data_IF_102673405579
#
_entry.id   IF_102673405579
#
_cell.length_a   1.000
_cell.length_b   1.000
_cell.length_c   1.000
_cell.angle_alpha   90.00
_cell.angle_beta   90.00
_cell.angle_gamma   90.00
#
_symmetry.space_group_name_H-M   'P 1'
#
loop_
_entity.id
_entity.type
_entity.pdbx_description
1 polymer ?
#
# COMPACT_ATOMS: atom_id res chain seq x y z
N UNK A 1 40.37 59.95 -93.86
CA UNK A 1 41.37 59.13 -92.97
C UNK A 1 40.72 59.37 -91.54
N UNK A 2 39.98 58.75 -90.37
CA UNK A 2 39.39 59.92 -89.53
C UNK A 2 39.15 58.64 -88.20
N UNK A 3 38.86 57.69 -88.84
CA UNK A 3 37.91 56.87 -87.73
C UNK A 3 38.87 55.73 -86.90
N UNK A 4 39.97 55.31 -87.55
CA UNK A 4 40.80 54.27 -87.06
C UNK A 4 41.52 54.98 -85.81
N UNK A 5 41.51 56.10 -85.90
CA UNK A 5 42.55 56.97 -84.36
C UNK A 5 41.28 56.49 -83.04
N UNK A 6 40.30 57.07 -83.20
CA UNK A 6 39.09 56.66 -82.49
C UNK A 6 38.95 55.69 -81.45
N UNK A 7 39.08 54.76 -82.22
CA UNK A 7 38.65 52.86 -81.58
C UNK A 7 39.70 52.67 -80.74
N UNK A 8 40.86 53.36 -81.59
CA UNK A 8 42.00 52.98 -80.11
C UNK A 8 42.54 53.82 -78.67
N UNK A 9 41.97 54.94 -78.90
CA UNK A 9 41.60 55.83 -77.85
C UNK A 9 40.77 55.10 -76.70
N UNK A 10 39.50 54.89 -76.96
CA UNK A 10 38.60 54.09 -76.61
C UNK A 10 39.02 52.80 -75.51
N UNK A 11 39.40 52.26 -76.62
CA UNK A 11 40.55 50.90 -76.24
C UNK A 11 41.09 50.85 -75.02
N UNK A 12 42.24 51.80 -75.06
CA UNK A 12 43.15 52.30 -74.44
C UNK A 12 42.77 52.60 -72.98
N UNK A 13 41.47 53.42 -73.20
CA UNK A 13 40.68 53.89 -71.65
C UNK A 13 40.15 52.61 -70.83
N UNK A 14 39.27 52.33 -72.14
CA UNK A 14 38.43 50.82 -71.45
C UNK A 14 39.39 49.77 -70.60
N UNK A 15 40.44 49.41 -71.26
CA UNK A 15 41.95 48.62 -70.28
C UNK A 15 42.18 49.77 -69.37
N UNK A 16 42.48 50.10 -68.84
CA UNK A 16 42.78 51.29 -67.93
C UNK A 16 41.76 51.21 -66.81
N UNK A 17 40.95 51.37 -67.09
CA UNK A 17 39.51 51.31 -65.97
C UNK A 17 39.30 49.67 -66.18
N UNK A 18 39.22 48.62 -66.70
CA UNK A 18 39.45 46.95 -66.32
C UNK A 18 40.81 46.79 -65.39
N UNK A 19 41.62 47.25 -65.96
CA UNK A 19 42.98 47.14 -64.83
C UNK A 19 42.97 47.85 -63.50
N UNK A 20 42.18 49.04 -63.04
CA UNK A 20 41.43 50.03 -62.15
C UNK A 20 40.65 49.07 -61.73
N UNK A 21 39.76 48.20 -62.26
CA UNK A 21 38.43 47.85 -61.05
C UNK A 21 39.36 45.92 -60.99
N UNK A 22 40.24 45.81 -61.74
CA UNK A 22 40.98 44.31 -61.24
C UNK A 22 41.69 44.66 -60.16
N UNK A 23 42.17 45.65 -59.80
CA UNK A 23 43.09 46.61 -58.85
C UNK A 23 42.51 46.65 -57.38
N UNK A 24 40.84 47.05 -57.48
CA UNK A 24 39.98 47.61 -56.76
C UNK A 24 39.63 46.04 -56.19
N UNK A 25 38.73 44.94 -57.25
CA UNK A 25 38.34 43.53 -56.46
C UNK A 25 39.88 42.87 -55.90
N UNK A 26 40.95 43.37 -55.95
CA UNK A 26 41.96 42.49 -55.46
C UNK A 26 42.27 43.08 -53.72
N UNK A 27 42.01 44.45 -53.84
CA UNK A 27 42.02 45.25 -52.14
C UNK A 27 40.59 44.85 -52.00
N UNK A 28 39.48 44.50 -51.81
CA UNK A 28 38.18 44.08 -51.48
C UNK A 28 38.28 42.86 -51.07
N UNK A 29 39.23 41.81 -51.87
CA UNK A 29 39.06 40.10 -51.68
C UNK A 29 40.65 40.39 -50.63
N UNK A 30 41.43 41.17 -50.61
CA UNK A 30 42.35 41.47 -49.81
C UNK A 30 41.82 41.47 -48.03
N UNK A 31 40.89 42.97 -48.44
CA UNK A 31 40.43 42.90 -47.18
C UNK A 31 39.07 42.39 -46.81
N UNK A 32 38.71 41.57 -47.08
CA UNK A 32 37.75 40.64 -46.85
C UNK A 32 38.30 39.19 -46.27
N UNK A 33 39.52 38.87 -46.76
CA UNK A 33 40.53 37.84 -46.44
C UNK A 33 40.93 38.16 -44.39
N UNK A 34 41.45 39.28 -44.48
CA UNK A 34 42.03 39.90 -42.89
C UNK A 34 40.65 39.93 -42.44
N UNK A 35 39.59 40.71 -42.48
CA UNK A 35 38.28 40.21 -41.58
C UNK A 35 38.02 39.05 -41.38
N UNK A 36 37.98 38.18 -42.77
CA UNK A 36 37.60 36.63 -42.06
C UNK A 36 38.66 36.13 -41.21
N UNK A 37 39.78 36.56 -41.13
CA UNK A 37 40.93 36.04 -40.43
C UNK A 37 40.64 36.77 -38.87
N UNK A 38 40.75 38.02 -38.89
CA UNK A 38 39.87 38.15 -37.68
C UNK A 38 39.05 37.91 -37.24
N UNK A 39 37.84 37.78 -37.39
CA UNK A 39 36.63 36.44 -36.93
C UNK A 39 37.17 35.59 -36.57
N UNK A 40 37.95 34.73 -37.65
CA UNK A 40 38.23 33.46 -36.93
C UNK A 40 38.99 33.52 -35.77
N UNK A 41 39.66 34.75 -35.64
CA UNK A 41 40.59 34.67 -34.17
C UNK A 41 39.76 35.15 -32.69
N UNK A 42 38.74 35.98 -33.45
CA UNK A 42 37.84 35.37 -32.22
C UNK A 42 36.79 34.80 -31.90
N UNK A 43 36.55 33.60 -32.55
CA UNK A 43 35.63 32.38 -32.82
C UNK A 43 36.50 31.78 -31.80
N UNK A 44 38.21 31.99 -32.53
CA UNK A 44 38.64 30.90 -31.35
C UNK A 44 39.32 31.17 -30.21
N UNK A 45 38.99 32.54 -30.27
CA UNK A 45 39.16 32.94 -28.28
C UNK A 45 38.13 32.60 -27.58
N UNK A 46 36.71 32.94 -28.15
CA UNK A 46 35.33 32.68 -27.66
C UNK A 46 35.37 30.61 -27.25
N UNK A 47 35.73 30.06 -28.35
CA UNK A 47 35.72 28.97 -27.84
C UNK A 47 36.72 28.39 -26.55
N UNK A 48 37.91 29.01 -26.66
CA UNK A 48 38.72 28.70 -25.65
C UNK A 48 38.51 29.18 -24.03
N UNK A 49 37.60 30.31 -24.28
CA UNK A 49 36.87 30.44 -23.08
C UNK A 49 35.69 29.80 -22.61
N UNK A 50 34.90 29.48 -23.49
CA UNK A 50 34.38 28.33 -23.20
C UNK A 50 34.11 26.93 -22.82
N UNK A 51 35.51 26.41 -23.70
CA UNK A 51 35.79 25.24 -22.46
C UNK A 51 36.57 25.59 -21.50
N UNK A 52 37.10 26.62 -20.78
CA UNK A 52 37.69 27.02 -19.58
C UNK A 52 36.59 27.05 -18.50
N UNK A 53 35.54 27.41 -19.25
CA UNK A 53 34.41 27.75 -18.11
C UNK A 53 33.49 26.46 -17.97
N UNK A 54 33.55 25.69 -19.37
CA UNK A 54 33.06 24.09 -18.98
C UNK A 54 34.16 23.62 -18.04
N UNK A 55 34.82 23.58 -18.05
CA UNK A 55 36.23 22.67 -17.28
C UNK A 55 36.42 23.40 -16.20
N UNK A 56 36.21 24.35 -15.94
CA UNK A 56 35.74 24.98 -14.36
C UNK A 56 34.14 24.29 -13.65
N UNK A 57 33.72 24.61 -14.50
CA UNK A 57 32.28 24.29 -14.16
C UNK A 57 32.09 22.53 -13.49
N UNK A 58 32.67 21.43 -14.76
CA UNK A 58 32.90 20.45 -14.35
C UNK A 58 33.48 20.41 -12.75
N UNK A 59 34.74 20.62 -12.93
CA UNK A 59 35.70 20.80 -11.98
C UNK A 59 35.13 21.13 -10.24
N UNK A 60 33.82 22.28 -10.40
CA UNK A 60 33.14 22.66 -9.21
C UNK A 60 32.05 21.47 -9.31
N UNK A 61 31.54 21.07 -9.94
CA UNK A 61 30.65 19.90 -10.10
C UNK A 61 31.52 18.74 -10.06
N UNK A 62 32.09 17.82 -9.73
CA UNK A 62 32.96 16.97 -9.71
C UNK A 62 33.59 16.86 -8.00
N UNK A 63 33.57 18.31 -7.58
CA UNK A 63 34.14 18.62 -5.99
C UNK A 63 32.47 18.43 -5.19
N UNK A 64 31.98 19.27 -6.12
CA UNK A 64 30.48 18.76 -5.49
C UNK A 64 29.70 17.57 -5.18
N UNK A 65 30.06 16.40 -6.42
CA UNK A 65 29.82 15.06 -6.05
C UNK A 65 30.96 14.11 -5.32
N UNK A 66 31.81 15.15 -4.75
CA UNK A 66 32.89 13.77 -4.24
C UNK A 66 32.35 14.84 -2.49
N UNK A 67 31.38 15.70 -2.10
CA UNK A 67 31.18 15.39 -1.17
C UNK A 67 30.25 14.30 -0.45
N UNK A 68 30.61 13.75 0.66
CA UNK A 68 29.74 12.82 1.01
C UNK A 68 28.52 13.25 1.07
N UNK A 69 26.96 12.45 0.79
CA UNK A 69 25.92 13.63 0.89
C UNK A 69 25.75 13.43 3.00
N UNK A 70 25.63 14.25 3.49
CA UNK A 70 25.46 14.90 5.01
C UNK A 70 24.02 14.57 4.71
N UNK A 71 23.83 13.35 5.97
CA UNK A 71 22.24 12.82 5.87
C UNK A 71 21.13 14.60 6.09
N UNK A 72 20.45 14.48 5.37
CA UNK A 72 19.32 15.72 5.52
C UNK A 72 18.98 15.50 6.98
N UNK A 73 19.45 16.44 7.71
CA UNK A 73 19.04 16.25 9.29
C UNK A 73 17.52 16.77 9.15
N UNK A 74 16.90 16.06 8.79
CA UNK A 74 15.16 16.88 9.31
C UNK A 74 14.85 16.84 10.56
N UNK A 75 14.69 17.96 10.71
CA UNK A 75 14.58 18.97 12.08
C UNK A 75 13.27 18.42 12.38
N UNK A 76 12.97 17.81 12.85
CA UNK A 76 11.08 17.54 13.46
C UNK A 76 10.52 18.75 14.05
N UNK A 77 9.83 19.44 13.30
CA UNK A 77 9.02 20.55 13.76
C UNK A 77 7.96 20.43 14.94
N UNK A 78 7.65 19.28 14.80
CA UNK A 78 6.48 18.83 15.92
C UNK A 78 6.68 18.21 16.96
N UNK A 79 5.86 18.13 17.94
CA UNK A 79 6.61 16.91 19.44
C UNK A 79 5.96 15.52 18.85
N UNK A 80 5.36 15.17 17.86
CA UNK A 80 4.84 13.60 17.43
C UNK A 80 6.05 13.85 16.40
N UNK A 81 6.39 14.37 15.64
CA UNK A 81 7.35 13.87 14.66
C UNK A 81 8.66 13.70 15.33
N UNK A 82 9.18 14.44 16.63
CA UNK A 82 10.34 14.57 17.24
C UNK A 82 10.56 12.79 18.09
N UNK A 83 9.67 12.56 18.71
CA UNK A 83 9.23 11.29 19.40
C UNK A 83 9.24 10.46 18.69
N UNK A 84 8.37 10.08 17.22
CA UNK A 84 8.32 9.24 15.88
C UNK A 84 9.84 9.20 15.65
N UNK A 85 10.45 10.03 15.53
CA UNK A 85 12.06 10.00 14.91
C UNK A 85 13.18 9.46 15.71
N UNK A 86 12.73 9.44 17.27
CA UNK A 86 13.49 9.30 18.73
C UNK A 86 13.38 7.40 18.55
N UNK A 87 12.13 7.00 18.10
CA UNK A 87 11.76 5.68 18.19
C UNK A 87 12.44 4.94 16.90
N UNK A 88 12.23 5.67 15.80
CA UNK A 88 12.40 4.94 14.35
C UNK A 88 14.45 4.97 14.78
N UNK A 89 14.87 6.13 15.20
CA UNK A 89 16.19 5.74 15.70
C UNK A 89 16.62 4.66 16.26
N UNK A 90 16.28 4.38 17.99
CA UNK A 90 16.13 3.59 18.49
C UNK A 90 16.06 1.42 17.72
N UNK A 91 14.65 2.33 16.92
CA UNK A 91 14.28 0.88 16.14
C UNK A 91 15.46 0.01 15.08
N UNK A 92 16.01 1.29 14.85
CA UNK A 92 17.34 1.41 13.75
C UNK A 92 18.12 0.83 14.03
N UNK A 93 19.07 1.60 15.64
CA UNK A 93 19.60 0.94 15.98
C UNK A 93 19.88 -0.53 16.97
N UNK A 94 18.66 -0.98 17.41
CA UNK A 94 18.81 -1.98 18.47
C UNK A 94 19.52 -2.61 19.61
N UNK A 95 20.09 -0.83 19.90
CA UNK A 95 21.12 -1.19 21.10
C UNK A 95 20.00 0.14 22.88
N UNK A 96 20.47 0.01 23.16
CA UNK A 96 20.21 1.28 24.65
C UNK A 96 20.97 2.33 24.20
N UNK A 97 20.33 3.16 24.47
CA UNK A 97 20.83 3.99 23.91
C UNK A 97 20.72 5.40 24.63
N UNK A 98 21.82 6.57 25.35
CA UNK A 98 21.85 7.66 25.90
C UNK A 98 21.30 8.23 25.47
N UNK A 99 21.03 9.94 26.56
CA UNK A 99 20.51 11.32 26.04
C UNK A 99 21.40 11.87 25.66
N UNK A 100 22.60 11.63 25.32
CA UNK A 100 23.63 12.07 24.75
C UNK A 100 23.75 11.47 23.59
N UNK A 101 23.70 10.50 23.21
CA UNK A 101 24.08 9.23 21.91
C UNK A 101 22.80 10.28 20.84
N UNK A 102 20.92 9.80 21.89
CA UNK A 102 20.48 10.05 20.97
C UNK A 102 20.24 11.51 20.57
N UNK A 103 20.76 12.40 21.39
CA UNK A 103 21.14 14.21 20.40
C UNK A 103 21.96 14.10 19.67
N UNK A 104 23.34 13.06 19.48
CA UNK A 104 24.17 13.29 18.27
C UNK A 104 23.41 12.78 16.91
N UNK A 105 22.64 11.51 17.07
CA UNK A 105 21.51 11.29 16.18
C UNK A 105 20.43 12.54 15.67
N UNK A 106 19.56 12.52 17.26
CA UNK A 106 18.63 13.31 16.29
C UNK A 106 18.67 15.07 16.18
N UNK A 107 20.13 15.63 16.56
CA UNK A 107 20.37 16.90 16.52
C UNK A 107 19.50 17.71 18.01
N UNK A 108 18.36 17.51 18.44
CA UNK A 108 18.05 17.77 19.42
C UNK A 108 17.85 16.64 20.70
N UNK A 109 17.54 17.28 21.94
CA UNK A 109 17.90 16.91 23.36
C UNK A 109 16.30 15.80 23.52
N UNK A 110 16.45 14.57 23.85
CA UNK A 110 14.95 13.94 24.28
C UNK A 110 14.84 14.33 25.58
N UNK A 111 15.65 14.88 26.72
CA UNK A 111 15.63 14.54 28.11
C UNK A 111 14.55 16.46 28.42
N UNK A 112 14.53 16.90 27.60
CA UNK A 112 13.68 18.26 27.89
C UNK A 112 12.21 18.43 27.74
N UNK A 113 11.57 18.67 28.58
CA UNK A 113 10.24 18.91 28.51
C UNK A 113 9.16 17.74 28.29
N UNK A 114 8.19 18.13 27.49
CA UNK A 114 7.10 17.24 27.16
C UNK A 114 7.37 15.68 26.42
N UNK A 115 8.56 15.70 25.58
CA UNK A 115 8.89 14.52 24.58
C UNK A 115 9.40 13.75 25.57
N UNK A 116 9.83 13.92 27.03
CA UNK A 116 10.17 12.92 27.75
C UNK A 116 9.27 12.21 28.27
N UNK A 117 8.06 12.73 29.10
CA UNK A 117 7.01 12.42 29.23
C UNK A 117 6.20 11.45 28.34
N UNK A 118 6.26 11.95 26.78
CA UNK A 118 5.88 11.06 25.86
C UNK A 118 6.44 10.11 25.73
N UNK A 119 7.84 10.13 25.59
CA UNK A 119 8.76 9.14 25.14
C UNK A 119 8.52 7.92 26.10
N UNK A 120 8.62 8.10 27.52
CA UNK A 120 8.14 7.41 28.50
C UNK A 120 7.37 6.50 28.84
N UNK A 121 5.97 7.08 27.74
CA UNK A 121 4.39 6.97 28.62
C UNK A 121 3.94 5.62 27.05
N UNK A 122 5.25 5.79 26.24
CA UNK A 122 4.86 5.39 24.66
C UNK A 122 5.56 3.31 24.94
N UNK A 123 4.32 2.42 24.38
CA UNK A 123 4.90 1.42 24.57
C UNK A 123 6.05 0.89 23.83
N UNK A 124 6.36 1.01 22.53
CA UNK A 124 7.46 0.77 22.33
C UNK A 124 9.03 1.82 22.68
N UNK A 125 8.59 2.27 23.86
CA UNK A 125 10.14 2.81 24.48
C UNK A 125 9.92 2.25 26.10
N UNK A 126 11.31 1.92 26.43
CA UNK A 126 11.29 1.20 27.82
C UNK A 126 12.71 2.27 28.25
N UNK A 127 12.54 3.28 29.31
CA UNK A 127 13.38 4.01 29.98
C UNK A 127 14.10 3.46 31.33
N UNK A 128 15.26 3.22 31.51
CA UNK A 128 15.63 2.62 32.80
C UNK A 128 16.29 3.85 33.52
N UNK A 129 15.29 3.99 34.66
CA UNK A 129 15.72 5.29 35.67
C UNK A 129 16.89 5.43 36.19
N UNK A 130 17.59 4.12 36.23
CA UNK A 130 18.53 4.19 36.90
C UNK A 130 20.14 4.32 35.75
N UNK A 131 20.22 3.76 34.83
CA UNK A 131 20.58 4.08 33.81
C UNK A 131 20.71 4.94 32.74
N UNK A 132 19.73 5.06 32.35
CA UNK A 132 19.64 6.64 31.68
C UNK A 132 19.10 6.48 30.77
N UNK A 133 19.15 5.08 30.37
CA UNK A 133 19.45 4.66 28.76
C UNK A 133 17.83 4.34 28.14
N UNK A 134 17.95 4.91 27.13
CA UNK A 134 16.27 4.52 26.07
C UNK A 134 16.54 3.03 25.52
N UNK A 135 16.07 1.73 25.83
CA UNK A 135 15.47 0.92 24.80
C UNK A 135 14.06 0.91 24.08
N UNK A 136 14.56 0.69 22.73
CA UNK A 136 13.19 -0.06 22.11
C UNK A 136 12.47 -1.31 22.49
N UNK A 137 11.63 -1.43 22.89
CA UNK A 137 10.63 -2.40 23.49
C UNK A 137 9.37 -2.80 22.35
N UNK A 138 10.27 -4.02 21.83
CA UNK A 138 9.44 -4.87 21.10
C UNK A 138 8.20 -5.30 21.42
N UNK A 139 7.34 -5.70 20.78
CA UNK A 139 5.89 -6.54 21.25
C UNK A 139 6.18 -7.60 21.96
N UNK A 140 7.30 -8.11 21.68
CA UNK A 140 7.70 -9.96 21.88
C UNK A 140 8.79 -9.79 21.97
N UNK A 141 9.47 -10.28 23.46
CA UNK A 141 10.82 -10.05 23.31
C UNK A 141 11.60 -11.50 22.93
N UNK A 142 11.97 -11.65 22.09
CA UNK A 142 12.39 -12.75 21.10
C UNK A 142 13.79 -12.51 20.44
N UNK A 143 14.79 -13.33 20.65
CA UNK A 143 15.89 -12.99 20.26
C UNK A 143 16.58 -13.82 19.66
N UNK A 144 16.23 -15.23 19.23
CA UNK A 144 16.19 -16.65 18.36
C UNK A 144 15.03 -17.04 18.17
N UNK A 145 15.52 -17.98 16.68
CA UNK A 145 14.71 -18.90 16.11
C UNK A 145 13.57 -20.10 17.33
N UNK A 146 14.76 -20.02 18.39
CA UNK A 146 14.14 -20.95 19.51
C UNK A 146 12.93 -20.18 20.10
N UNK A 147 13.34 -19.46 20.76
CA UNK A 147 12.70 -18.38 21.19
C UNK A 147 11.21 -18.19 20.24
N UNK A 148 11.17 -18.13 19.08
CA UNK A 148 10.60 -17.90 18.24
C UNK A 148 9.26 -19.13 18.31
N UNK A 149 9.64 -20.23 18.02
CA UNK A 149 8.71 -21.65 18.44
C UNK A 149 8.50 -21.92 19.79
N UNK A 150 8.87 -21.45 20.92
CA UNK A 150 8.94 -21.20 22.20
C UNK A 150 7.41 -20.41 22.40
N UNK A 151 7.42 -19.19 21.97
CA UNK A 151 6.48 -18.04 21.53
C UNK A 151 5.31 -18.76 21.38
N UNK A 152 5.55 -19.10 20.18
CA UNK A 152 4.37 -19.95 19.32
C UNK A 152 3.69 -20.85 20.02
N UNK A 153 4.37 -21.41 20.77
CA UNK A 153 3.37 -22.48 21.78
C UNK A 153 3.02 -22.16 22.86
N UNK A 154 3.17 -21.32 23.20
CA UNK A 154 2.54 -20.42 24.39
C UNK A 154 1.09 -19.51 24.38
N UNK A 155 1.36 -19.30 22.28
CA UNK A 155 0.18 -18.18 22.37
C UNK A 155 -0.61 -19.31 21.37
N UNK A 156 -2.26 -19.61 22.01
CA UNK A 156 -3.06 -20.45 21.18
C UNK A 156 -3.77 -19.89 19.82
N UNK A 157 -4.09 -18.51 20.15
CA UNK A 157 -4.25 -17.49 18.93
C UNK A 157 -3.45 -17.21 17.84
N UNK A 158 -2.55 -18.34 17.53
CA UNK A 158 -1.31 -17.92 16.74
C UNK A 158 -0.85 -16.41 16.85
N UNK A 159 0.29 -16.09 15.95
CA UNK A 159 1.35 -15.40 16.05
C UNK A 159 1.69 -14.68 14.35
N UNK A 160 1.11 -13.15 14.11
CA UNK A 160 1.55 -13.15 12.90
C UNK A 160 3.11 -12.66 12.82
N UNK A 161 3.12 -12.42 11.47
CA UNK A 161 4.95 -12.69 10.94
C UNK A 161 5.43 -10.95 11.83
N UNK A 162 4.56 -9.87 11.21
CA UNK A 162 4.68 -8.49 11.69
C UNK A 162 4.74 -8.06 12.63
N UNK A 163 4.11 -8.91 13.49
CA UNK A 163 4.74 -9.01 15.59
C UNK A 163 6.25 -9.56 15.76
N UNK A 164 6.46 -10.39 14.91
CA UNK A 164 7.65 -10.72 15.24
C UNK A 164 9.07 -9.90 14.99
N UNK A 165 8.67 -9.18 12.98
CA UNK A 165 9.45 -8.74 12.85
C UNK A 165 10.02 -7.12 13.69
N UNK A 166 9.06 -6.87 14.30
CA UNK A 166 9.27 -6.39 15.52
C UNK A 166 10.41 -6.28 16.13
N UNK A 167 10.72 -7.84 16.52
CA UNK A 167 11.69 -8.02 17.56
C UNK A 167 12.61 -7.95 17.37
N UNK A 168 13.71 -9.00 16.04
CA UNK A 168 14.83 -8.25 15.53
C UNK A 168 14.59 -8.71 14.18
N UNK A 169 15.76 -8.63 13.03
CA UNK A 169 16.02 -8.18 11.88
C UNK A 169 15.94 -9.77 11.55
N UNK A 170 16.26 -10.45 11.73
CA UNK A 170 16.29 -11.69 11.18
C UNK A 170 14.74 -12.69 11.47
N UNK A 171 14.01 -12.52 11.96
CA UNK A 171 12.70 -12.71 12.72
C UNK A 171 12.27 -13.10 11.63
N UNK A 172 11.78 -12.49 10.32
CA UNK A 172 11.15 -12.99 8.86
C UNK A 172 11.61 -14.09 8.75
N UNK A 173 13.26 -14.46 8.44
CA UNK A 173 13.68 -15.86 7.75
C UNK A 173 13.67 -16.71 8.45
N UNK A 174 13.92 -16.52 9.89
CA UNK A 174 13.55 -17.26 11.12
C UNK A 174 12.26 -18.07 11.15
N UNK A 175 11.26 -17.49 11.02
CA UNK A 175 10.14 -17.48 11.19
C UNK A 175 9.50 -18.60 9.99
N UNK A 176 9.83 -18.20 8.81
CA UNK A 176 9.66 -18.99 7.49
C UNK A 176 10.41 -20.49 7.55
N UNK A 177 11.88 -20.51 7.86
CA UNK A 177 13.04 -21.47 8.06
C UNK A 177 11.86 -22.53 9.11
N UNK A 178 11.35 -21.84 10.42
CA UNK A 178 10.24 -23.06 10.93
C UNK A 178 9.27 -23.26 10.77
N UNK A 179 8.55 -22.72 9.13
CA UNK A 179 7.45 -23.53 8.74
C UNK A 179 8.15 -24.49 7.34
N UNK A 180 9.14 -24.36 7.40
CA UNK A 180 10.19 -25.13 6.50
C UNK A 180 10.63 -26.44 6.74
N UNK A 181 10.79 -26.34 8.00
CA UNK A 181 11.24 -27.45 8.80
C UNK A 181 9.33 -28.07 9.07
N UNK A 182 8.50 -27.97 9.06
CA UNK A 182 7.14 -28.33 9.42
C UNK A 182 7.15 -28.50 11.01
N UNK A 183 7.87 -27.25 11.31
CA UNK A 183 7.88 -27.89 13.41
C UNK A 183 6.65 -26.49 13.41
N UNK A 184 5.91 -25.65 12.78
CA UNK A 184 5.22 -24.43 12.54
C UNK A 184 4.17 -24.06 11.52
N UNK A 185 2.80 -24.20 11.87
CA UNK A 185 1.77 -24.36 10.62
C UNK A 185 2.03 -22.82 10.53
N UNK A 186 2.23 -22.40 8.82
CA UNK A 186 2.04 -21.24 8.48
C UNK A 186 0.75 -20.96 7.28
N UNK A 187 -0.32 -20.24 7.86
CA UNK A 187 -1.75 -19.79 7.63
C UNK A 187 -1.36 -18.45 6.67
N UNK A 188 -1.45 -18.36 5.25
CA UNK A 188 -1.44 -17.06 4.74
C UNK A 188 -3.13 -16.86 4.46
N UNK A 189 -3.24 -15.92 5.48
CA UNK A 189 -4.70 -14.82 4.63
C UNK A 189 -4.61 -14.43 3.15
N UNK A 190 -5.92 -15.40 2.54
CA UNK A 190 -6.15 -14.76 1.22
C UNK A 190 -6.36 -13.34 0.64
N UNK A 191 -7.03 -12.93 1.68
CA UNK A 191 -7.26 -11.12 1.44
C UNK A 191 -6.23 -10.55 1.41
N UNK A 192 -5.53 -10.22 3.21
CA UNK A 192 -4.78 -9.22 3.82
C UNK A 192 -3.54 -9.53 3.30
N UNK A 193 -3.26 -10.93 2.76
CA UNK A 193 -2.02 -11.53 2.66
C UNK A 193 -0.97 -11.46 3.69
N UNK A 194 -1.49 -11.93 5.12
CA UNK A 194 -0.88 -11.79 6.82
C UNK A 194 -0.51 -13.01 6.75
N UNK A 195 0.37 -13.41 6.88
CA UNK A 195 1.24 -14.80 7.51
C UNK A 195 1.56 -14.93 8.85
N UNK A 196 0.73 -15.71 9.25
CA UNK A 196 0.04 -16.27 10.98
C UNK A 196 0.79 -17.41 11.25
N UNK A 197 1.27 -17.60 12.08
CA UNK A 197 2.24 -19.24 12.90
C UNK A 197 1.13 -19.38 13.78
N UNK A 198 0.87 -20.84 13.34
CA UNK A 198 -0.07 -21.67 14.44
C UNK A 198 1.15 -22.78 15.05
N UNK A 199 1.38 -23.27 16.12
CA UNK A 199 1.25 -24.22 16.94
C UNK A 199 1.22 -25.72 16.24
N UNK A 200 1.86 -26.35 15.69
CA UNK A 200 2.06 -27.67 15.13
C UNK A 200 1.66 -28.47 16.29
N UNK A 201 0.61 -29.31 16.32
CA UNK A 201 0.69 -30.01 17.21
C UNK A 201 0.57 -31.80 16.76
N UNK A 202 1.50 -32.55 17.60
CA UNK A 202 2.03 -33.78 16.88
C UNK A 202 1.01 -34.76 17.03
N UNK A 203 -0.07 -34.54 18.48
CA UNK A 203 -0.81 -35.62 18.03
C UNK A 203 -2.38 -35.67 16.89
N UNK A 204 -2.18 -34.60 16.45
CA UNK A 204 -3.30 -34.65 15.36
C UNK A 204 -2.68 -35.01 13.56
N UNK A 205 -1.10 -35.40 13.72
CA UNK A 205 -0.73 -35.72 12.31
C UNK A 205 -0.72 -37.36 12.62
N UNK A 206 -1.77 -37.26 11.33
CA UNK A 206 -1.77 -38.75 10.96
C UNK A 206 -1.49 -38.49 9.27
N UNK A 207 -0.56 -39.79 9.44
CA UNK A 207 -0.49 -39.65 7.59
C UNK A 207 -1.32 -40.34 6.93
N UNK A 208 -1.60 -39.81 6.12
CA UNK A 208 -3.23 -40.52 5.15
C UNK A 208 -2.60 -40.71 3.99
N UNK A 209 -2.75 -41.78 3.22
CA UNK A 209 -2.35 -42.24 1.88
C UNK A 209 -3.21 -40.73 1.02
N UNK A 210 -2.00 -40.98 -0.33
CA UNK A 210 -2.81 -40.26 -1.19
C UNK A 210 -4.00 -40.11 -1.80
N UNK A 211 -4.04 -41.31 -2.53
CA UNK A 211 -5.44 -42.43 -2.71
C UNK A 211 -6.80 -42.65 -1.95
N UNK A 212 -6.45 -42.07 -0.39
CA UNK A 212 -7.41 -42.41 0.11
C UNK A 212 -7.78 -40.82 0.14
N UNK A 213 -7.23 -39.83 0.39
CA UNK A 213 -7.71 -38.25 0.01
C UNK A 213 -8.26 -37.95 -0.99
N UNK A 214 -8.06 -38.36 -2.08
CA UNK A 214 -8.54 -38.47 -3.38
C UNK A 214 -9.78 -38.89 -3.55
N UNK A 215 -10.12 -40.62 -2.87
CA UNK A 215 -11.11 -41.14 -2.53
C UNK A 215 -12.21 -40.55 -2.19
N UNK A 216 -11.57 -39.51 -0.48
CA UNK A 216 -12.98 -38.73 0.30
C UNK A 216 -13.21 -37.15 -0.26
N UNK A 217 -12.19 -36.90 -1.07
CA UNK A 217 -12.79 -35.49 -2.01
C UNK A 217 -13.99 -36.14 -2.90
N UNK A 218 -13.56 -36.94 -3.95
CA UNK A 218 -14.68 -38.02 -4.89
C UNK A 218 -16.18 -37.48 -4.59
N UNK A 219 -16.14 -37.80 -2.83
CA UNK A 219 -17.35 -38.63 -2.02
C UNK A 219 -18.65 -37.83 -2.20
N UNK A 220 -19.63 -37.17 -3.39
CA UNK A 220 -20.47 -35.66 -3.40
C UNK A 220 -21.05 -35.85 -2.02
N UNK A 221 -21.05 -34.87 -1.22
CA UNK A 221 -22.49 -34.30 -0.06
C UNK A 221 -23.27 -34.08 -0.75
N UNK A 222 -24.36 -34.67 -0.50
CA UNK A 222 -26.18 -33.95 -0.86
C UNK A 222 -26.01 -33.04 -0.36
N UNK A 223 -26.34 -31.95 -1.48
CA UNK A 223 -26.81 -30.68 -0.91
C UNK A 223 -28.20 -30.58 -0.05
N UNK A 224 -29.05 -31.36 -0.21
CA UNK A 224 -30.20 -31.15 0.79
C UNK A 224 -30.56 -32.48 1.64
N UNK A 225 -30.04 -31.94 3.04
CA UNK A 225 -30.19 -32.59 4.34
C UNK A 225 -31.30 -34.18 4.14
N UNK A 226 -32.35 -33.79 3.90
CA UNK A 226 -33.57 -35.02 3.90
C UNK A 226 -33.00 -35.91 2.98
N UNK A 227 -32.30 -35.81 1.44
CA UNK A 227 -31.49 -36.94 1.00
C UNK A 227 -30.25 -37.33 1.96
N UNK A 228 -29.67 -36.35 2.34
CA UNK A 228 -28.57 -37.49 3.64
C UNK A 228 -29.34 -37.78 4.30
N UNK A 229 -30.08 -37.48 5.02
CA UNK A 229 -30.88 -38.30 6.27
C UNK A 229 -31.51 -39.86 5.26
N UNK A 230 -31.88 -39.50 4.54
CA UNK A 230 -32.23 -40.84 3.70
C UNK A 230 -31.26 -41.48 2.88
N UNK A 231 -30.18 -41.44 2.96
CA UNK A 231 -28.50 -41.99 2.32
C UNK A 231 -28.83 -42.80 3.99
N UNK A 232 -28.07 -41.96 4.87
CA UNK A 232 -27.80 -42.65 6.24
C UNK A 232 -28.39 -43.69 6.35
N UNK A 233 -29.83 -43.34 6.45
CA UNK A 233 -31.06 -44.50 6.91
C UNK A 233 -30.86 -45.77 5.81
N UNK A 234 -30.77 -45.50 4.83
CA UNK A 234 -30.24 -46.59 4.39
C UNK A 234 -29.44 -47.44 3.96
N UNK A 235 -27.96 -46.65 4.88
CA UNK A 235 -26.98 -47.49 5.27
C UNK A 235 -27.16 -47.95 6.68
N UNK A 236 -28.48 -48.04 7.31
CA UNK A 236 -28.76 -48.06 8.80
C UNK A 236 -27.95 -47.76 10.05
N UNK A 237 -27.43 -46.20 9.67
CA UNK A 237 -27.30 -45.23 10.01
C UNK A 237 -28.20 -44.23 11.16
N UNK A 238 -28.84 -44.09 12.19
CA UNK A 238 -29.94 -43.19 12.71
C UNK A 238 -28.83 -41.95 12.21
N UNK A 239 -29.69 -40.89 11.84
CA UNK A 239 -29.26 -39.65 11.68
C UNK A 239 -29.37 -38.73 13.12
N UNK A 240 -28.10 -38.23 13.19
CA UNK A 240 -28.32 -37.50 14.42
C UNK A 240 -29.01 -36.33 14.56
N UNK A 241 -29.77 -36.24 15.73
CA UNK A 241 -30.80 -35.24 15.39
C UNK A 241 -29.98 -33.26 15.65
N UNK A 242 -30.55 -33.42 14.68
CA UNK A 242 -29.74 -32.13 14.15
C UNK A 242 -30.33 -30.68 15.16
N UNK A 243 -29.65 -29.70 16.25
CA UNK A 243 -30.37 -28.95 16.96
C UNK A 243 -30.52 -27.98 15.74
N UNK A 244 -32.12 -27.72 15.74
CA UNK A 244 -32.84 -26.90 14.94
C UNK A 244 -32.47 -25.53 15.84
N UNK A 245 -30.89 -24.99 14.70
CA UNK A 245 -31.02 -23.66 15.04
C UNK A 245 -31.93 -22.77 14.33
N UNK A 246 -32.98 -22.25 14.97
CA UNK A 246 -33.80 -21.11 14.73
C UNK A 246 -33.01 -19.87 13.88
N UNK A 247 -33.04 -19.80 12.80
CA UNK A 247 -32.47 -19.10 11.83
C UNK A 247 -33.37 -17.99 11.36
N UNK A 248 -33.84 -17.33 12.69
CA UNK A 248 -34.82 -16.30 12.93
C UNK A 248 -36.22 -16.66 12.58
N UNK A 249 -37.16 -16.43 12.61
CA UNK A 249 -38.33 -16.31 12.30
C UNK A 249 -38.16 -16.60 10.32
N UNK A 250 -38.66 -17.50 9.91
CA UNK A 250 -39.00 -17.76 8.94
C UNK A 250 -39.75 -16.65 8.38
N UNK A 251 -39.43 -15.81 7.07
CA UNK A 251 -39.94 -14.86 6.35
C UNK A 251 -41.93 -15.54 6.36
N UNK A 252 -42.87 -14.80 7.47
CA UNK A 252 -43.88 -15.33 6.95
C UNK A 252 -44.44 -15.23 5.39
N UNK A 253 -44.97 -15.99 4.84
CA UNK A 253 -45.26 -16.29 3.47
C UNK A 253 -46.49 -15.41 4.34
N UNK A 254 -47.33 -14.27 4.14
CA UNK A 254 -48.53 -13.63 4.46
C UNK A 254 -49.65 -14.56 3.54
N UNK A 255 -49.75 -16.07 3.96
CA UNK A 255 -50.95 -16.35 3.13
C UNK A 255 -52.07 -15.53 3.10
N UNK A 256 -52.27 -15.00 2.30
CA UNK A 256 -53.78 -13.74 2.19
C UNK A 256 -55.08 -15.16 2.20
N UNK A 257 -55.11 -15.26 3.26
CA UNK A 257 -56.56 -15.44 3.48
C UNK A 257 -57.65 -15.20 2.60
N UNK A 258 -58.34 -16.12 1.65
CA UNK A 258 -59.22 -16.13 0.86
C UNK A 258 -60.73 -15.94 1.50
N UNK A 259 -61.20 -14.56 1.45
CA UNK A 259 -62.31 -14.33 2.11
C UNK A 259 -63.45 -15.37 1.25
N UNK A 260 -64.02 -16.21 2.28
CA UNK A 260 -65.19 -16.66 1.84
C UNK A 260 -66.53 -16.20 1.62
N UNK A 261 -66.67 -16.23 -0.03
CA UNK A 261 -67.82 -15.50 0.00
C UNK A 261 -69.28 -15.73 0.78
N UNK A 262 -69.78 -14.54 1.32
CA UNK A 262 -71.20 -14.98 2.37
C UNK A 262 -72.10 -15.09 1.58
N UNK A 263 -72.84 -15.99 1.98
CA UNK A 263 -73.93 -16.65 1.52
C UNK A 263 -74.93 -16.04 2.34
N UNK A 264 -75.64 -15.01 1.26
CA UNK A 264 -76.58 -13.97 1.81
C UNK A 264 -77.93 -14.87 2.07
N UNK A 265 -78.49 -16.04 1.04
CA UNK A 265 -79.68 -16.39 1.33
C UNK A 265 -80.14 -17.77 2.25
N UNK A 266 -79.03 -17.51 2.94
CA UNK A 266 -79.41 -18.45 4.54
C UNK A 266 -79.49 -17.42 5.88
N UNK A 267 -79.38 -15.82 5.63
CA UNK A 267 -79.26 -15.34 6.90
C UNK A 267 -80.22 -14.21 6.91
N UNK A 268 -81.50 -14.54 6.37
CA UNK A 268 -83.23 -14.17 6.16
C UNK A 268 -83.89 -15.26 6.84
N UNK A 269 -83.81 -16.02 6.97
CA UNK A 269 -85.14 -17.01 7.62
C UNK A 269 -84.82 -17.59 9.26
N UNK A 270 -84.78 -16.40 10.49
CA UNK A 270 -85.09 -16.73 11.27
C UNK A 270 -86.54 -15.90 11.50
N UNK A 271 -87.83 -16.52 12.14
CA UNK A 271 -88.98 -16.55 12.42
C UNK A 271 -90.43 -16.28 11.03
N UNK A 272 -90.42 -17.24 10.58
CA UNK A 272 -91.46 -17.52 9.52
C UNK A 272 -92.97 -17.16 10.35
N UNK A 273 -92.97 -17.64 11.74
CA UNK A 273 -94.14 -18.32 12.41
C UNK A 273 -94.39 -17.31 13.55
N UNK A 274 -93.91 -16.44 13.35
CA UNK A 274 -94.54 -14.95 14.85
C UNK A 274 -94.87 -13.80 13.65
N UNK A 275 -95.57 -13.64 12.62
CA UNK A 275 -96.17 -12.76 11.87
C UNK A 275 -97.07 -11.40 12.89
N UNK A 276 -96.69 -10.86 14.21
CA UNK A 276 -97.28 -10.51 14.84
C UNK A 276 -96.60 -9.32 15.66
N UNK A 277 -94.87 -9.72 15.29
CA UNK A 277 -93.64 -8.88 15.79
C UNK A 277 -93.33 -8.06 14.74
N UNK A 278 -94.55 -8.06 13.37
CA UNK A 278 -93.95 -6.42 12.37
C UNK A 278 -95.14 -6.22 11.84
N UNK A 279 -96.21 -6.39 13.08
CA UNK A 279 -97.25 -5.48 12.04
C UNK A 279 -97.76 -4.28 13.22
N UNK A 280 -96.66 -4.08 14.21
CA UNK A 280 -96.56 -2.34 15.03
C UNK A 280 -95.19 -1.79 14.62
N UNK A 281 -95.91 -0.57 14.42
CA UNK A 281 -94.88 0.61 13.81
C UNK A 281 -94.10 0.75 15.56
N UNK A 282 -92.78 0.45 16.12
CA UNK A 282 -92.01 0.65 16.53
C UNK A 282 -90.43 1.18 16.17
N UNK A 283 -90.11 2.32 16.52
CA UNK A 283 -90.13 3.26 16.74
C UNK A 283 -88.63 4.00 16.28
N UNK A 284 -88.37 5.02 15.96
CA UNK A 284 -87.59 5.32 15.48
C UNK A 284 -86.69 5.97 16.38
N UNK A 285 -85.36 5.57 16.12
CA UNK A 285 -84.22 6.07 17.85
C UNK A 285 -83.78 5.49 18.96
N UNK A 286 -82.85 4.81 18.90
CA UNK A 286 -81.96 6.16 20.26
C UNK A 286 -80.38 5.29 19.51
N UNK A 287 -79.45 6.39 19.71
CA UNK A 287 -78.05 6.63 19.36
C UNK A 287 -77.32 5.68 20.56
N UNK A 288 -76.20 4.99 20.27
CA UNK A 288 -75.34 4.62 21.55
C UNK A 288 -74.59 3.78 20.97
#
# INVERSE_FOLDING_TARGET
MSSKRKASVLEKTLNKYRHGQKAASKIMTAAARDRAALDARSDAQYERMKRKAEEEAAAIAAMELEKPPEPVKVVATNLLAKQKHAIDTLFQQRRPMSNDDLRVFLGFECNVGPLFDSLRNHEKVDYDEDTGLFRYKAKHDVLCKEDVLELVNSTPDGLSIDEIVDSYVKAKDDALALAEEDAVILLTNTETKQKVLFRKQPEYEVEVNKDFVASFHEVEIPEHDVDFDKALRSQGIEPTPRPIYDLGPAPEIVKKKKKRQVNFERMNVTNAHMPELFQKDQVDRLDG
#
